data_IF_685737976764
#
_entry.id   IF_685737976764
#
_cell.length_a   1.000
_cell.length_b   1.000
_cell.length_c   1.000
_cell.angle_alpha   90.00
_cell.angle_beta   90.00
_cell.angle_gamma   90.00
#
_symmetry.space_group_name_H-M   'P 1'
#
loop_
_entity.id
_entity.type
_entity.pdbx_description
1 polymer ?
#
# COMPACT_ATOMS: atom_id res chain seq x y z
N UNK A 1 44.03 32.29 14.87
CA UNK A 1 43.91 33.79 14.43
C UNK A 1 42.36 33.69 14.98
N UNK A 2 41.75 33.73 15.93
CA UNK A 2 41.44 35.33 16.83
C UNK A 2 40.17 35.78 16.46
N UNK A 3 39.24 35.74 17.33
CA UNK A 3 38.25 36.21 17.99
C UNK A 3 37.22 36.82 18.02
N UNK A 4 36.10 36.46 18.40
CA UNK A 4 35.14 37.57 18.85
C UNK A 4 34.34 38.31 18.05
N UNK A 5 32.92 39.17 17.91
CA UNK A 5 31.79 38.67 18.87
C UNK A 5 30.73 39.08 18.60
N UNK A 6 29.30 39.00 19.24
CA UNK A 6 28.65 39.93 19.41
C UNK A 6 28.72 41.52 20.32
N UNK A 7 28.05 42.29 19.50
CA UNK A 7 26.89 42.97 21.07
C UNK A 7 25.30 43.30 19.92
N UNK A 8 24.45 43.47 21.40
CA UNK A 8 23.55 44.14 21.02
C UNK A 8 22.81 45.30 20.71
N UNK A 9 21.65 45.69 20.63
CA UNK A 9 21.26 46.59 21.15
C UNK A 9 19.28 46.36 20.97
N UNK A 10 18.81 46.42 22.45
CA UNK A 10 17.69 46.62 23.16
C UNK A 10 16.67 47.43 21.87
N UNK A 11 15.07 47.13 22.57
CA UNK A 11 14.27 48.07 22.73
C UNK A 11 13.58 47.41 23.53
N UNK A 12 13.07 47.68 24.94
CA UNK A 12 12.18 47.32 25.97
C UNK A 12 10.61 48.07 25.60
N UNK A 13 9.75 47.08 25.75
CA UNK A 13 7.81 47.39 26.31
C UNK A 13 7.86 46.76 27.56
N UNK A 14 7.73 46.31 28.50
CA UNK A 14 7.13 45.40 29.18
C UNK A 14 5.47 45.88 29.27
N UNK A 15 4.33 45.00 29.29
CA UNK A 15 3.51 44.72 30.20
C UNK A 15 2.66 43.71 30.49
N UNK A 16 2.20 43.39 31.40
CA UNK A 16 1.90 41.83 32.09
C UNK A 16 0.62 42.00 32.13
N UNK A 17 0.03 40.77 31.74
CA UNK A 17 -1.02 39.91 32.51
C UNK A 17 -2.23 39.87 32.31
N UNK A 18 -3.05 38.86 31.73
CA UNK A 18 -3.99 38.25 31.66
C UNK A 18 -5.13 38.36 30.91
N UNK A 19 -6.10 38.01 30.04
CA UNK A 19 -6.87 37.30 29.51
C UNK A 19 -6.67 36.28 28.48
N UNK A 20 -6.84 35.11 28.86
CA UNK A 20 -7.16 34.27 27.55
C UNK A 20 -6.90 33.80 26.21
N UNK A 21 -5.57 33.38 25.81
CA UNK A 21 -5.72 33.56 24.02
C UNK A 21 -5.25 32.16 23.63
N UNK A 22 -6.23 32.03 23.23
CA UNK A 22 -6.63 30.86 22.03
C UNK A 22 -4.94 30.99 21.40
N UNK A 23 -4.66 29.60 21.55
CA UNK A 23 -3.07 29.40 20.53
C UNK A 23 -3.53 29.07 18.79
N UNK A 24 -3.16 29.99 18.41
CA UNK A 24 -3.25 29.96 16.92
C UNK A 24 -2.54 28.93 16.60
N UNK A 25 -3.23 27.91 15.40
CA UNK A 25 -2.64 27.47 14.64
C UNK A 25 -1.55 27.67 13.73
N UNK A 26 -0.24 27.72 13.54
CA UNK A 26 0.79 28.21 12.73
C UNK A 26 -0.03 28.25 11.34
N UNK A 27 -0.28 29.20 10.41
CA UNK A 27 -0.95 28.79 8.89
C UNK A 27 0.19 28.03 8.16
N UNK A 28 -0.50 27.30 7.78
CA UNK A 28 0.26 26.74 6.86
C UNK A 28 0.79 27.12 5.32
N UNK A 29 2.23 27.56 5.13
CA UNK A 29 2.22 28.41 3.56
C UNK A 29 1.72 27.85 2.80
N UNK A 30 1.03 28.63 1.79
CA UNK A 30 0.49 28.66 0.25
C UNK A 30 1.60 27.54 -0.61
N UNK A 31 3.38 28.02 -0.57
CA UNK A 31 4.16 27.40 -1.07
C UNK A 31 4.16 25.76 -0.76
N UNK A 32 3.69 25.33 0.45
CA UNK A 32 4.34 24.11 0.62
C UNK A 32 3.29 23.07 0.27
N UNK A 33 2.29 23.57 0.22
CA UNK A 33 0.97 22.61 0.18
C UNK A 33 1.21 22.28 -2.07
N UNK A 34 1.57 22.72 -2.78
CA UNK A 34 1.74 23.12 -3.91
C UNK A 34 3.16 21.87 -4.19
N UNK A 35 3.81 21.32 -3.37
CA UNK A 35 5.10 20.30 -3.18
C UNK A 35 4.64 18.53 -3.34
N UNK A 36 3.57 18.60 -2.69
CA UNK A 36 2.54 17.18 -2.46
C UNK A 36 1.96 16.95 -3.67
N UNK A 37 2.70 16.45 -4.65
CA UNK A 37 1.74 15.35 -6.11
C UNK A 37 0.39 15.04 -5.39
N UNK A 38 -0.30 14.82 -6.44
CA UNK A 38 -1.75 14.42 -6.12
C UNK A 38 -1.67 12.90 -5.60
N UNK A 39 -0.96 11.89 -6.15
CA UNK A 39 -0.85 10.82 -5.90
C UNK A 39 -0.49 10.62 -4.23
N UNK A 40 0.87 11.42 -3.73
CA UNK A 40 1.28 11.46 -2.30
C UNK A 40 0.63 12.42 -1.33
N UNK A 41 -0.95 12.64 -1.75
CA UNK A 41 -2.02 13.13 -0.82
C UNK A 41 -2.48 11.86 -0.05
N UNK A 42 -2.25 11.93 1.26
CA UNK A 42 -2.61 11.51 2.13
C UNK A 42 -4.08 12.16 2.96
N UNK A 43 -5.17 11.68 2.81
CA UNK A 43 -6.25 12.52 3.24
C UNK A 43 -6.10 13.13 5.01
N UNK A 44 -6.21 13.81 4.92
CA UNK A 44 -6.51 14.69 6.07
C UNK A 44 -7.89 15.20 7.05
N UNK A 45 -8.72 15.45 6.04
CA UNK A 45 -10.21 15.15 6.65
C UNK A 45 -11.07 14.43 6.24
N UNK A 46 -10.60 12.92 6.47
CA UNK A 46 -11.06 11.82 6.04
C UNK A 46 -12.69 11.59 6.88
N UNK A 47 -13.45 12.97 6.57
CA UNK A 47 -14.61 12.47 6.94
C UNK A 47 -15.99 13.39 6.08
N UNK A 48 -17.23 13.25 6.15
CA UNK A 48 -17.98 13.78 5.21
C UNK A 48 -17.92 15.18 5.42
N UNK A 49 -18.01 16.28 4.37
CA UNK A 49 -18.01 18.21 5.08
C UNK A 49 -16.79 18.37 4.61
N UNK A 50 -15.87 17.59 4.65
CA UNK A 50 -14.75 18.32 4.21
C UNK A 50 -14.60 19.92 3.47
N UNK A 51 -13.93 20.81 3.97
CA UNK A 51 -13.99 22.27 2.89
C UNK A 51 -13.15 22.87 3.41
N UNK A 52 -12.36 23.60 2.75
CA UNK A 52 -11.55 24.28 2.83
C UNK A 52 -10.90 24.87 4.32
N UNK A 53 -11.93 25.89 4.46
CA UNK A 53 -11.70 26.33 6.13
C UNK A 53 -11.63 25.00 7.12
N UNK A 54 -12.36 24.09 7.06
CA UNK A 54 -12.19 22.82 8.23
C UNK A 54 -10.36 22.16 8.00
N UNK A 55 -10.11 22.16 6.68
CA UNK A 55 -9.38 21.58 6.07
C UNK A 55 -7.67 22.50 6.91
N UNK A 56 -8.00 23.49 6.64
CA UNK A 56 -6.70 24.70 6.99
C UNK A 56 -6.94 24.56 8.79
N UNK A 57 -8.08 24.33 9.46
CA UNK A 57 -8.08 24.57 10.73
C UNK A 57 -7.48 22.88 11.40
N UNK A 58 -7.45 22.44 10.18
CA UNK A 58 -7.06 21.14 10.94
C UNK A 58 -4.65 21.21 11.04
N UNK A 59 -5.01 22.28 10.30
CA UNK A 59 -3.16 22.69 9.85
C UNK A 59 -3.14 21.96 8.56
N UNK A 60 -3.76 21.53 7.59
CA UNK A 60 -3.95 20.34 6.66
C UNK A 60 -3.32 21.49 5.21
N UNK A 61 -3.38 20.95 4.08
CA UNK A 61 -3.41 21.51 2.13
C UNK A 61 -4.50 21.55 1.97
N UNK A 62 -4.71 22.73 1.57
CA UNK A 62 -6.36 22.49 0.35
C UNK A 62 -6.51 22.64 -0.69
N UNK A 63 -6.32 21.84 -1.64
CA UNK A 63 -6.03 22.19 -3.19
C UNK A 63 -7.42 21.45 -3.95
N UNK A 64 -7.79 22.43 -4.25
CA UNK A 64 -9.29 22.40 -5.80
C UNK A 64 -8.74 21.54 -6.76
N UNK A 65 -9.77 20.38 -6.97
CA UNK A 65 -9.35 19.39 -8.04
C UNK A 65 -9.11 20.11 -9.08
N UNK A 66 -8.53 20.49 -9.75
CA UNK A 66 -8.28 20.19 -11.51
C UNK A 66 -8.81 19.13 -11.49
N UNK A 67 -9.54 18.75 -12.80
CA UNK A 67 -10.34 17.65 -13.83
C UNK A 67 -9.28 16.50 -14.25
N UNK A 68 -7.86 16.61 -14.00
CA UNK A 68 -7.23 15.93 -13.98
C UNK A 68 -7.14 14.55 -13.31
N UNK A 69 -7.21 14.48 -12.29
CA UNK A 69 -6.97 13.72 -11.58
C UNK A 69 -8.19 13.14 -9.73
N UNK A 70 -9.08 12.94 -10.25
CA UNK A 70 -10.06 12.11 -10.00
C UNK A 70 -10.24 10.95 -9.03
N UNK A 71 -10.49 11.71 -7.44
CA UNK A 71 -10.63 11.04 -6.32
C UNK A 71 -9.16 10.96 -5.25
N UNK A 72 -8.58 12.03 -5.31
CA UNK A 72 -7.41 12.19 -5.07
C UNK A 72 -8.00 13.21 -4.03
N UNK A 73 -7.93 13.10 -2.08
CA UNK A 73 -8.19 14.09 -1.18
C UNK A 73 -7.75 15.21 -1.67
N UNK A 74 -8.67 16.79 -1.52
CA UNK A 74 -8.89 17.91 -1.60
C UNK A 74 -7.98 18.33 -0.47
N UNK A 75 -8.47 17.79 1.05
CA UNK A 75 -7.47 17.96 1.91
C UNK A 75 -6.32 16.96 2.61
N UNK A 76 -5.21 17.26 2.59
CA UNK A 76 -4.79 16.08 2.20
C UNK A 76 -3.40 16.87 3.30
N UNK A 77 -2.38 15.80 4.12
CA UNK A 77 -1.67 16.39 4.89
C UNK A 77 -0.10 17.22 4.11
N UNK A 78 0.55 18.11 4.86
CA UNK A 78 1.71 18.90 4.36
C UNK A 78 2.42 17.79 4.51
N UNK A 79 4.01 17.89 3.70
CA UNK A 79 5.35 17.29 4.26
C UNK A 79 5.76 17.46 5.23
N UNK A 80 5.46 19.14 6.01
CA UNK A 80 5.96 19.49 7.31
C UNK A 80 4.78 18.66 8.71
N UNK A 81 3.64 18.15 8.07
CA UNK A 81 2.74 18.30 9.06
C UNK A 81 3.66 17.50 10.66
N UNK A 82 3.03 18.29 11.55
CA UNK A 82 3.55 17.77 12.57
C UNK A 82 2.81 16.44 13.33
N UNK A 83 4.33 15.52 13.47
CA UNK A 83 4.02 14.41 13.29
C UNK A 83 5.36 13.94 15.19
N UNK A 84 5.27 12.85 15.37
CA UNK A 84 6.15 12.59 16.71
C UNK A 84 7.39 13.18 16.22
N UNK A 85 7.77 13.49 17.82
CA UNK A 85 9.58 13.55 17.01
C UNK A 85 10.27 12.92 18.18
N UNK A 86 11.64 12.09 18.09
CA UNK A 86 12.21 11.40 19.31
C UNK A 86 12.69 12.49 19.72
N UNK A 87 12.24 12.88 21.45
CA UNK A 87 12.79 13.55 22.11
C UNK A 87 13.66 12.75 22.97
N UNK A 88 13.90 11.92 23.55
CA UNK A 88 15.08 11.19 23.90
C UNK A 88 14.81 9.44 23.22
N UNK A 89 16.68 9.18 23.39
CA UNK A 89 16.27 7.84 22.62
C UNK A 89 17.76 7.05 23.44
N UNK A 90 17.17 6.47 24.12
CA UNK A 90 17.99 5.51 24.54
C UNK A 90 18.11 4.23 24.49
N UNK A 91 19.49 3.61 23.77
CA UNK A 91 19.78 2.64 23.56
C UNK A 91 20.15 1.46 24.30
N UNK A 92 20.03 0.22 24.25
CA UNK A 92 20.21 -0.69 25.34
C UNK A 92 21.11 -1.69 24.59
N UNK A 93 21.15 -2.65 25.38
CA UNK A 93 22.28 -3.96 24.33
C UNK A 93 21.14 -4.89 23.61
N UNK A 94 19.53 -4.57 23.89
CA UNK A 94 18.67 -5.35 23.44
C UNK A 94 17.59 -4.36 22.69
N UNK A 95 18.18 -3.12 22.33
CA UNK A 95 17.82 -2.49 21.49
C UNK A 95 17.25 -1.25 21.77
N UNK A 96 16.31 -0.22 21.86
CA UNK A 96 16.08 0.89 22.58
C UNK A 96 14.54 1.28 23.01
N UNK A 97 14.46 2.51 23.81
CA UNK A 97 13.66 3.36 24.55
C UNK A 97 13.50 4.46 23.59
N UNK A 98 12.35 5.06 23.31
CA UNK A 98 12.15 6.26 22.73
C UNK A 98 11.14 6.72 23.06
N UNK A 99 11.22 8.17 23.78
CA UNK A 99 10.24 8.65 24.13
C UNK A 99 9.88 9.70 23.27
N UNK A 100 8.46 9.76 22.55
CA UNK A 100 8.21 10.44 21.61
C UNK A 100 7.49 11.66 21.92
N UNK A 101 7.56 13.04 21.42
CA UNK A 101 6.80 14.09 21.78
C UNK A 101 5.84 14.52 20.39
N UNK A 102 4.91 15.54 20.47
CA UNK A 102 4.62 15.90 19.47
C UNK A 102 4.13 17.70 19.98
N UNK A 103 4.33 18.58 19.55
CA UNK A 103 4.58 19.83 20.38
C UNK A 103 3.22 20.13 19.88
N UNK A 104 2.47 20.34 18.35
CA UNK A 104 1.62 20.62 18.16
C UNK A 104 0.22 19.49 18.04
N UNK A 105 -0.70 20.01 18.33
CA UNK A 105 -2.24 19.10 18.43
C UNK A 105 -2.68 18.58 17.15
N UNK A 106 -2.97 17.77 17.06
CA UNK A 106 -3.44 17.28 15.46
C UNK A 106 -5.34 17.39 15.99
N UNK A 107 -5.81 16.86 14.68
CA UNK A 107 -7.28 17.01 14.74
C UNK A 107 -7.86 16.07 15.31
N UNK A 108 -7.43 15.19 15.76
CA UNK A 108 -7.43 13.44 16.53
C UNK A 108 -7.79 14.35 18.06
N UNK A 109 -9.21 14.37 18.34
CA UNK A 109 -9.66 13.90 19.56
C UNK A 109 -8.61 13.39 21.04
N UNK A 110 -8.70 13.51 21.94
CA UNK A 110 -8.07 13.12 23.38
C UNK A 110 -6.66 12.03 22.52
N UNK A 111 -5.54 13.10 21.86
CA UNK A 111 -4.53 12.20 21.54
C UNK A 111 -3.45 12.74 23.05
N UNK A 112 -2.36 11.68 22.91
CA UNK A 112 -1.44 12.09 23.83
C UNK A 112 -0.44 12.58 23.04
N UNK A 113 0.35 13.31 24.22
CA UNK A 113 1.42 14.51 23.40
C UNK A 113 2.44 14.02 23.46
N UNK A 114 2.81 12.73 24.52
CA UNK A 114 3.57 12.04 25.01
C UNK A 114 3.40 10.41 24.49
N UNK A 115 4.72 9.69 23.87
CA UNK A 115 4.25 8.81 23.89
C UNK A 115 5.64 7.91 23.99
N UNK A 116 5.55 6.72 25.11
CA UNK A 116 6.99 6.13 24.85
C UNK A 116 6.42 4.72 24.36
N UNK A 117 8.16 4.64 23.09
CA UNK A 117 7.99 3.35 22.31
C UNK A 117 9.04 2.64 22.83
N UNK A 118 9.11 1.67 23.47
CA UNK A 118 9.68 0.29 24.09
C UNK A 118 10.23 -0.26 22.38
N UNK A 119 11.23 -0.85 22.36
CA UNK A 119 11.88 -2.20 20.78
C UNK A 119 12.99 -2.43 21.40
N UNK A 120 12.17 -4.30 22.21
CA UNK A 120 13.38 -5.10 22.66
C UNK A 120 12.98 -6.23 22.21
N UNK A 121 14.54 -6.60 21.66
CA UNK A 121 15.12 -8.15 21.48
C UNK A 121 14.46 -9.01 22.37
N UNK A 122 13.15 -9.58 22.03
CA UNK A 122 12.79 -10.98 22.61
C UNK A 122 13.81 -11.75 22.66
N UNK A 123 13.88 -12.42 21.43
CA UNK A 123 14.46 -13.76 20.54
C UNK A 123 15.60 -12.98 19.29
N UNK A 124 16.28 -14.36 19.26
CA UNK A 124 16.98 -13.87 17.95
C UNK A 124 16.51 -13.31 16.51
N UNK A 125 14.99 -13.82 16.41
CA UNK A 125 14.04 -13.39 15.36
C UNK A 125 12.84 -12.53 15.94
N UNK A 126 12.67 -12.14 17.25
CA UNK A 126 11.77 -11.60 17.70
C UNK A 126 12.32 -10.47 18.14
N UNK A 127 11.63 -8.96 17.41
CA UNK A 127 11.66 -7.82 18.16
C UNK A 127 10.34 -7.61 18.59
N UNK A 128 9.94 -6.79 19.88
CA UNK A 128 8.59 -6.84 20.06
C UNK A 128 8.71 -4.87 20.62
N UNK A 129 8.07 -4.38 19.86
CA UNK A 129 7.83 -3.13 19.81
C UNK A 129 6.70 -2.90 21.02
N UNK A 130 6.77 -2.26 22.02
CA UNK A 130 5.76 -1.67 22.61
C UNK A 130 5.28 -0.36 23.02
N UNK A 131 4.16 0.04 22.75
CA UNK A 131 4.23 1.69 22.82
C UNK A 131 3.08 1.81 24.26
N UNK A 132 3.47 2.59 24.84
CA UNK A 132 2.97 2.81 26.16
C UNK A 132 2.55 4.17 26.46
N UNK A 133 1.23 5.14 27.14
CA UNK A 133 1.22 6.10 27.00
C UNK A 133 1.86 6.86 28.78
N UNK A 134 2.98 7.48 28.97
CA UNK A 134 3.62 7.76 30.18
C UNK A 134 2.48 8.08 31.53
N UNK A 135 1.82 8.82 30.65
CA UNK A 135 0.75 9.61 31.58
C UNK A 135 -0.67 8.65 32.11
N UNK A 136 -0.62 7.43 31.28
CA UNK A 136 -1.61 6.62 31.79
C UNK A 136 -1.15 5.35 31.97
N UNK A 137 -0.08 5.04 32.90
CA UNK A 137 0.28 3.58 33.20
C UNK A 137 -0.60 2.47 33.25
N UNK A 138 -1.83 2.49 33.81
CA UNK A 138 -2.98 1.50 33.84
C UNK A 138 -3.57 1.36 32.79
N UNK A 139 -3.28 1.81 31.51
CA UNK A 139 -4.05 1.40 30.27
C UNK A 139 -4.37 0.21 29.97
N UNK A 140 -5.02 -0.43 30.19
CA UNK A 140 -5.34 -2.13 29.74
C UNK A 140 -4.66 -2.64 28.78
N UNK A 141 -4.18 -3.24 28.78
CA UNK A 141 -3.13 -4.30 27.91
C UNK A 141 -3.75 -5.95 27.56
N UNK A 142 -4.33 -5.83 26.31
CA UNK A 142 -4.44 -7.22 25.75
C UNK A 142 -3.71 -8.44 26.58
N UNK A 143 -3.98 -9.58 27.32
CA UNK A 143 -2.96 -10.64 27.33
C UNK A 143 -2.38 -10.90 26.13
N UNK A 144 -1.15 -11.46 25.09
CA UNK A 144 -0.74 -11.81 24.30
C UNK A 144 0.59 -13.04 24.83
N UNK A 145 0.46 -13.92 24.46
CA UNK A 145 1.32 -15.28 24.78
C UNK A 145 2.42 -15.18 23.69
N UNK A 146 3.48 -14.50 24.57
CA UNK A 146 4.40 -14.11 23.25
C UNK A 146 5.97 -15.09 23.59
N UNK A 147 5.57 -16.22 24.85
CA UNK A 147 6.32 -17.51 25.01
C UNK A 147 7.75 -15.69 25.79
N UNK A 148 8.70 -17.35 26.59
CA UNK A 148 9.69 -16.67 27.22
C UNK A 148 10.99 -15.94 26.25
N UNK A 149 10.85 -14.32 26.65
CA UNK A 149 12.49 -13.88 25.83
C UNK A 149 13.96 -14.59 26.01
N UNK A 150 14.49 -15.35 25.20
CA UNK A 150 15.72 -15.41 25.62
C UNK A 150 16.84 -14.87 26.42
N UNK A 151 17.19 -15.03 27.63
CA UNK A 151 17.77 -15.22 29.08
C UNK A 151 19.44 -13.95 28.31
N UNK A 152 20.12 -14.58 26.84
CA UNK A 152 21.29 -14.14 26.96
C UNK A 152 21.67 -13.67 26.00
N UNK A 153 20.43 -13.08 25.18
CA UNK A 153 20.34 -12.10 23.56
C UNK A 153 21.18 -10.95 24.18
N UNK A 154 22.18 -10.66 23.00
CA UNK A 154 22.95 -9.50 22.90
C UNK A 154 22.19 -8.85 21.42
N UNK A 155 22.07 -9.83 20.56
CA UNK A 155 21.57 -8.51 19.54
C UNK A 155 20.71 -9.91 18.45
N UNK A 156 19.42 -9.27 17.81
CA UNK A 156 18.74 -10.15 17.14
C UNK A 156 19.03 -10.09 15.44
N UNK A 157 18.70 -10.89 14.88
CA UNK A 157 18.90 -11.04 13.06
C UNK A 157 18.08 -9.75 12.47
N UNK A 158 17.74 -8.44 13.28
CA UNK A 158 17.25 -7.70 12.92
C UNK A 158 17.64 -6.25 12.80
N UNK A 159 18.02 -5.70 12.13
CA UNK A 159 18.59 -4.39 11.64
C UNK A 159 17.57 -3.21 12.16
N UNK A 160 17.57 -2.62 13.01
CA UNK A 160 16.55 -1.11 13.07
C UNK A 160 17.21 -0.05 12.99
N UNK A 161 16.60 0.83 12.21
CA UNK A 161 17.24 2.12 12.29
C UNK A 161 16.19 3.48 13.18
N UNK A 162 16.54 4.26 13.46
CA UNK A 162 15.42 4.83 13.91
C UNK A 162 15.44 6.52 13.48
N UNK A 163 14.45 6.62 12.96
CA UNK A 163 14.69 8.50 12.02
C UNK A 163 14.12 9.02 13.39
N UNK A 164 14.79 10.01 13.43
CA UNK A 164 14.36 10.73 14.63
C UNK A 164 13.15 11.80 14.59
N UNK A 165 13.19 12.68 13.33
CA UNK A 165 12.19 13.57 13.35
C UNK A 165 12.22 13.61 11.31
N UNK A 166 10.92 13.49 11.22
CA UNK A 166 9.88 12.86 11.76
C UNK A 166 10.04 11.38 12.54
N UNK A 167 9.45 11.47 13.25
CA UNK A 167 9.78 9.67 14.14
C UNK A 167 9.41 8.53 13.07
N UNK A 168 10.14 7.82 12.62
CA UNK A 168 10.07 7.12 12.01
C UNK A 168 11.27 5.22 12.64
N UNK A 169 10.64 4.35 12.19
CA UNK A 169 11.23 2.96 12.59
C UNK A 169 11.54 2.46 11.00
N UNK A 170 12.63 2.35 10.59
CA UNK A 170 13.39 1.54 9.25
C UNK A 170 13.82 0.48 9.87
N UNK A 171 13.35 -0.54 8.58
CA UNK A 171 13.97 -2.33 8.84
C UNK A 171 14.95 -2.15 8.02
N UNK A 172 16.51 -2.07 8.08
CA UNK A 172 17.10 -2.87 7.30
C UNK A 172 17.31 -3.99 6.42
N UNK A 173 16.65 -4.80 5.36
CA UNK A 173 16.13 -5.97 4.81
C UNK A 173 16.53 -5.71 3.54
N UNK A 174 18.15 -6.24 3.47
CA UNK A 174 18.12 -6.86 1.82
C UNK A 174 17.46 -8.08 1.84
N UNK A 175 16.24 -8.08 1.60
CA UNK A 175 15.43 -9.20 1.05
C UNK A 175 13.65 -9.12 1.13
N UNK A 176 12.94 -8.85 0.25
CA UNK A 176 11.61 -8.93 0.47
C UNK A 176 11.27 -10.48 0.61
N UNK A 177 10.82 -10.70 1.49
CA UNK A 177 10.23 -12.07 1.92
C UNK A 177 8.61 -11.78 2.39
N UNK A 178 7.88 -11.31 2.14
CA UNK A 178 6.95 -11.23 2.63
C UNK A 178 5.95 -12.49 2.77
N UNK A 179 6.10 -12.94 3.97
CA UNK A 179 5.42 -14.26 4.21
C UNK A 179 3.96 -14.73 4.15
N UNK A 180 3.10 -14.75 3.28
CA UNK A 180 1.91 -15.37 2.97
C UNK A 180 1.66 -16.89 3.34
N UNK A 181 2.95 -17.99 3.58
CA UNK A 181 2.90 -18.72 4.17
C UNK A 181 4.07 -18.64 5.24
N UNK A 182 4.37 -18.44 5.94
CA UNK A 182 5.43 -18.46 7.34
C UNK A 182 4.71 -19.60 8.09
N UNK A 183 5.13 -20.96 8.01
CA UNK A 183 5.28 -21.75 9.12
C UNK A 183 5.60 -21.54 10.05
N UNK A 184 5.37 -21.18 11.04
CA UNK A 184 5.94 -21.19 11.93
C UNK A 184 7.05 -21.47 12.95
N UNK A 185 8.67 -21.55 12.31
CA UNK A 185 9.83 -22.31 12.75
C UNK A 185 9.85 -21.81 14.19
N UNK A 186 9.17 -22.95 15.08
CA UNK A 186 9.48 -22.48 16.79
C UNK A 186 11.18 -22.62 16.75
N UNK A 187 11.43 -21.84 17.38
CA UNK A 187 13.16 -22.05 17.76
C UNK A 187 13.80 -23.47 18.72
N UNK A 188 14.48 -23.86 18.17
CA UNK A 188 15.19 -24.95 18.67
C UNK A 188 15.61 -25.07 20.02
N UNK A 189 14.43 -25.33 20.97
CA UNK A 189 15.16 -25.96 22.22
C UNK A 189 14.43 -27.17 22.70
N UNK A 190 14.37 -28.40 23.03
CA UNK A 190 13.83 -29.14 23.45
C UNK A 190 13.03 -30.11 22.64
N UNK A 191 13.37 -31.37 22.21
CA UNK A 191 12.84 -32.30 21.37
C UNK A 191 10.78 -32.19 21.70
N UNK A 192 10.30 -31.10 19.92
CA UNK A 192 9.10 -31.10 19.99
C UNK A 192 9.05 -32.29 18.70
N UNK A 193 7.86 -32.86 19.65
CA UNK A 193 7.06 -33.84 18.58
C UNK A 193 5.85 -33.76 17.81
N UNK A 194 6.33 -32.21 17.21
CA UNK A 194 5.53 -31.59 16.41
C UNK A 194 5.33 -32.24 15.25
N UNK A 195 4.32 -32.23 14.25
CA UNK A 195 5.11 -32.95 12.88
C UNK A 195 5.67 -31.51 11.97
N UNK A 196 6.12 -31.82 10.81
CA UNK A 196 6.74 -31.24 10.08
C UNK A 196 5.65 -30.35 9.29
N UNK A 197 5.93 -28.83 9.60
CA UNK A 197 5.17 -28.03 8.75
C UNK A 197 5.11 -27.32 7.85
N UNK A 198 6.05 -28.35 6.98
CA UNK A 198 5.89 -27.99 5.41
C UNK A 198 5.53 -28.13 4.70
N UNK A 199 4.59 -26.91 3.63
CA UNK A 199 3.94 -27.44 2.87
C UNK A 199 3.27 -28.70 2.02
N UNK A 200 4.50 -29.17 1.60
CA UNK A 200 4.27 -30.33 1.26
C UNK A 200 3.80 -31.87 1.98
N UNK A 201 4.20 -31.76 3.33
CA UNK A 201 3.69 -32.67 4.37
C UNK A 201 2.41 -32.57 4.55
N UNK A 202 1.50 -31.52 4.57
CA UNK A 202 0.07 -31.84 4.61
C UNK A 202 -0.71 -32.67 3.89
N UNK A 203 -2.38 -33.17 4.22
CA UNK A 203 -2.60 -33.46 3.03
C UNK A 203 -3.29 -33.22 1.50
N UNK A 204 -3.33 -34.41 0.87
CA UNK A 204 -3.96 -33.74 -1.17
C UNK A 204 -4.20 -32.44 -0.74
N UNK A 205 -5.34 -32.58 -0.26
CA UNK A 205 -6.49 -31.13 -0.39
C UNK A 205 -6.19 -30.07 0.19
N UNK A 206 -4.77 -30.02 1.47
CA UNK A 206 -4.59 -29.06 1.70
C UNK A 206 -3.33 -28.22 0.98
N UNK A 207 -2.54 -29.47 0.45
CA UNK A 207 -1.55 -28.80 -0.06
C UNK A 207 -1.62 -28.45 -1.83
N UNK A 208 -3.15 -29.06 -2.21
CA UNK A 208 -3.54 -27.90 -3.85
C UNK A 208 -3.92 -26.97 -2.99
N UNK A 209 -4.67 -26.49 -2.05
CA UNK A 209 -5.28 -25.34 -1.28
C UNK A 209 -3.96 -24.24 -1.33
N UNK A 210 -3.03 -24.89 -0.77
CA UNK A 210 -1.47 -23.81 -0.09
C UNK A 210 -1.15 -23.64 -1.22
N UNK A 211 -1.06 -24.24 -2.38
CA UNK A 211 -0.10 -23.89 -3.91
C UNK A 211 -1.15 -23.02 -4.49
N UNK A 212 -2.71 -23.44 -4.86
CA UNK A 212 -3.73 -22.21 -4.81
C UNK A 212 -3.34 -20.61 -4.56
N UNK A 213 -3.25 -20.59 -3.29
CA UNK A 213 -2.74 -19.20 -2.73
C UNK A 213 -1.41 -18.49 -2.90
N UNK A 214 -0.39 -19.72 -2.83
CA UNK A 214 0.73 -19.38 -3.52
C UNK A 214 0.88 -19.01 -4.75
N UNK A 215 0.32 -19.65 -5.58
CA UNK A 215 0.14 -19.20 -7.60
C UNK A 215 -0.59 -18.02 -7.59
N UNK A 216 -1.49 -17.29 -6.54
CA UNK A 216 -1.89 -16.26 -6.64
C UNK A 216 -1.31 -15.18 -6.04
N UNK A 217 -0.12 -15.66 -5.01
CA UNK A 217 0.65 -14.63 -4.67
C UNK A 217 1.58 -14.03 -5.79
N UNK A 218 1.93 -14.99 -5.91
CA UNK A 218 3.19 -15.00 -7.41
C UNK A 218 2.49 -14.03 -8.35
N UNK A 219 1.35 -14.71 -8.98
CA UNK A 219 0.41 -13.52 -9.81
C UNK A 219 0.74 -12.06 -9.19
N UNK A 220 0.81 -12.12 -8.10
CA UNK A 220 1.10 -10.60 -7.91
C UNK A 220 2.12 -10.21 -7.46
N UNK A 221 3.09 -10.74 -7.03
CA UNK A 221 4.23 -9.88 -7.30
C UNK A 221 4.78 -8.56 -7.63
N UNK A 222 4.72 -8.27 -8.36
CA UNK A 222 5.09 -6.92 -9.28
C UNK A 222 4.02 -5.65 -8.82
N UNK A 223 2.91 -5.78 -8.52
CA UNK A 223 2.25 -5.29 -7.75
C UNK A 223 2.41 -5.06 -6.34
N UNK A 224 2.77 -6.38 -5.53
CA UNK A 224 3.15 -6.42 -4.55
C UNK A 224 4.92 -5.60 -3.93
N UNK A 225 5.21 -5.76 -4.86
CA UNK A 225 6.98 -4.98 -4.87
C UNK A 225 6.75 -3.48 -5.37
N UNK A 226 5.46 -2.99 -6.04
CA UNK A 226 5.50 -1.61 -6.26
C UNK A 226 4.90 -0.94 -5.12
N UNK A 227 4.32 -1.68 -4.34
CA UNK A 227 3.41 -1.10 -3.06
C UNK A 227 4.42 -1.07 -1.64
N UNK A 228 5.49 -2.07 -1.71
CA UNK A 228 6.35 -2.14 -0.81
C UNK A 228 7.39 -1.40 -1.60
N UNK A 229 7.73 -0.70 -2.93
CA UNK A 229 8.93 0.41 -3.39
C UNK A 229 8.12 1.89 -2.82
N UNK A 230 7.14 1.70 -3.28
CA UNK A 230 5.99 3.11 -2.64
C UNK A 230 5.85 3.37 -0.91
N UNK A 231 6.28 2.49 -0.09
CA UNK A 231 6.40 2.41 0.80
C UNK A 231 7.92 2.69 1.56
N UNK A 232 8.83 2.12 1.00
CA UNK A 232 10.13 2.53 0.96
C UNK A 232 10.39 4.15 0.60
N UNK A 233 10.19 4.33 -0.47
CA UNK A 233 9.99 6.02 -0.58
C UNK A 233 9.53 6.66 -0.08
N UNK A 234 8.15 6.66 0.09
CA UNK A 234 7.08 7.44 1.07
C UNK A 234 6.67 6.93 2.12
N UNK A 235 6.95 6.27 3.33
CA UNK A 235 6.65 5.63 4.24
C UNK A 235 5.04 5.31 4.27
N UNK A 236 4.55 5.05 2.93
CA UNK A 236 3.34 4.56 3.16
C UNK A 236 3.00 2.94 3.11
N UNK A 237 1.64 2.41 3.17
CA UNK A 237 1.34 1.11 3.91
C UNK A 237 0.91 0.51 2.80
N UNK A 238 1.85 -0.86 2.92
CA UNK A 238 1.54 -2.31 2.25
C UNK A 238 -0.22 -3.04 2.31
N UNK A 239 -0.44 -3.52 3.86
CA UNK A 239 -1.61 -3.64 4.26
C UNK A 239 -2.28 -2.93 4.56
N UNK A 240 -3.56 -2.22 4.64
CA UNK A 240 -4.67 -1.13 5.25
C UNK A 240 -5.81 -1.61 5.76
N UNK A 241 -5.99 -0.84 6.75
CA UNK A 241 -7.71 -1.25 7.45
C UNK A 241 -8.28 -0.72 6.46
N UNK A 242 -9.29 -1.33 6.36
CA UNK A 242 -10.65 -0.53 5.29
C UNK A 242 -10.76 0.66 5.82
N UNK A 243 -11.31 1.67 6.97
CA UNK A 243 -10.85 2.81 7.79
C UNK A 243 -10.09 3.62 6.88
N UNK A 244 -8.64 3.08 6.17
CA UNK A 244 -7.94 3.96 5.97
C UNK A 244 -7.75 4.35 4.52
N UNK A 245 -8.50 3.33 3.47
CA UNK A 245 -9.34 3.79 2.36
C UNK A 245 -10.85 4.46 2.17
N UNK A 246 -11.66 3.78 3.29
CA UNK A 246 -12.65 4.40 3.19
C UNK A 246 -13.44 4.83 4.24
N UNK A 247 -12.72 5.95 5.08
CA UNK A 247 -12.92 6.53 6.22
C UNK A 247 -14.52 7.27 6.32
N UNK A 248 -15.28 7.37 5.27
CA UNK A 248 -16.26 8.25 5.28
C UNK A 248 -17.39 6.68 5.73
N UNK A 249 -16.56 5.93 6.12
CA UNK A 249 -17.79 4.09 6.17
C UNK A 249 -17.74 4.44 7.49
N UNK A 250 -17.75 4.75 8.40
CA UNK A 250 -17.72 4.48 9.75
C UNK A 250 -17.85 2.86 10.04
N UNK A 251 -18.67 2.44 9.39
CA UNK A 251 -18.76 0.28 9.53
C UNK A 251 -17.02 0.09 9.77
N UNK A 252 -16.36 0.43 8.43
CA UNK A 252 -15.09 0.01 8.38
C UNK A 252 -14.17 0.24 9.90
N UNK A 253 -14.45 0.88 10.74
CA UNK A 253 -13.86 1.19 11.67
C UNK A 253 -13.35 0.52 12.91
N UNK A 254 -14.28 -0.39 12.54
CA UNK A 254 -14.97 -1.44 13.40
C UNK A 254 -14.28 -3.24 13.11
N UNK A 255 -13.77 -2.92 11.54
CA UNK A 255 -13.47 -4.01 10.93
C UNK A 255 -11.90 -4.71 11.06
N UNK A 256 -12.23 -6.00 11.44
CA UNK A 256 -10.70 -6.43 12.02
C UNK A 256 -10.18 -8.06 11.38
N UNK A 257 -11.38 -7.87 10.46
CA UNK A 257 -11.24 -9.46 9.83
C UNK A 257 -10.86 -9.49 8.30
N UNK A 258 -10.71 -7.91 7.81
CA UNK A 258 -10.47 -7.91 6.04
C UNK A 258 -9.39 -6.46 6.16
N UNK A 259 -8.68 -6.83 4.79
CA UNK A 259 -7.70 -5.49 5.03
C UNK A 259 -7.93 -5.37 3.41
N UNK A 260 -7.01 -3.66 3.08
CA UNK A 260 -6.94 -3.57 1.28
C UNK A 260 -5.40 -3.84 1.75
N UNK A 261 -5.03 -4.38 0.31
CA UNK A 261 -3.49 -4.58 -0.37
C UNK A 261 -3.40 -3.45 -0.56
N UNK A 262 -2.85 -2.09 -0.81
CA UNK A 262 -2.63 -1.31 -1.44
C UNK A 262 -4.29 -0.77 -1.44
N UNK A 263 -4.62 0.10 -2.68
CA UNK A 263 -5.51 0.55 -2.48
C UNK A 263 -6.81 -0.06 -3.78
N UNK A 264 -6.68 -1.03 -4.03
CA UNK A 264 -6.86 -1.63 -5.24
C UNK A 264 -7.42 -3.60 -4.63
N UNK A 265 -7.09 -3.93 -3.75
CA UNK A 265 -7.34 -5.31 -3.79
C UNK A 265 -8.16 -5.71 -2.17
N UNK A 266 -9.09 -6.05 -1.98
CA UNK A 266 -10.07 -6.32 -0.86
C UNK A 266 -9.68 -7.62 -0.41
N UNK A 267 -9.11 -7.90 0.60
CA UNK A 267 -8.70 -9.04 0.84
C UNK A 267 -9.86 -10.11 1.97
N UNK A 268 -10.59 -11.07 1.96
CA UNK A 268 -11.52 -11.49 2.68
C UNK A 268 -11.35 -13.12 3.18
N UNK A 269 -10.09 -13.03 4.26
CA UNK A 269 -9.87 -14.61 4.76
C UNK A 269 -10.95 -15.13 5.38
N UNK A 270 -10.94 -16.60 5.33
CA UNK A 270 -11.65 -17.40 6.61
C UNK A 270 -10.78 -17.68 7.51
N UNK A 271 -11.53 -17.04 8.28
CA UNK A 271 -10.64 -16.71 9.82
C UNK A 271 -11.37 -18.39 10.53
N UNK A 272 -12.58 -18.83 10.50
CA UNK A 272 -13.03 -20.07 11.46
C UNK A 272 -12.87 -21.54 10.74
N UNK A 273 -12.72 -22.35 12.01
CA UNK A 273 -12.65 -23.68 11.39
C UNK A 273 -14.32 -23.86 10.71
N UNK A 274 -14.02 -25.13 9.68
CA UNK A 274 -15.08 -25.60 8.85
C UNK A 274 -15.93 -25.03 7.98
N UNK A 275 -15.40 -23.10 8.28
CA UNK A 275 -16.54 -22.55 6.73
C UNK A 275 -15.59 -22.39 5.35
N UNK A 276 -16.78 -22.93 4.75
CA UNK A 276 -17.01 -23.10 3.21
C UNK A 276 -17.43 -21.49 2.44
N UNK A 277 -17.14 -20.69 3.26
CA UNK A 277 -17.86 -19.42 2.84
C UNK A 277 -17.81 -17.94 4.11
N UNK A 278 -17.14 -16.83 3.50
CA UNK A 278 -16.99 -15.55 3.94
C UNK A 278 -17.89 -14.82 3.97
N UNK A 279 -18.23 -14.03 5.42
CA UNK A 279 -19.38 -12.65 5.15
C UNK A 279 -18.44 -11.33 5.61
N UNK A 280 -18.47 -10.79 4.04
CA UNK A 280 -17.26 -9.69 4.12
C UNK A 280 -17.88 -8.71 3.70
N UNK A 281 -17.59 -7.50 4.69
CA UNK A 281 -18.79 -6.07 4.51
C UNK A 281 -17.47 -5.14 2.88
N UNK A 282 -18.36 -5.43 2.15
CA UNK A 282 -17.49 -4.36 0.44
C UNK A 282 -18.20 -2.90 0.50
N UNK A 283 -16.80 -2.36 0.53
CA UNK A 283 -16.95 -0.86 0.57
C UNK A 283 -17.83 -0.47 -0.76
N UNK A 284 -18.45 0.78 -0.73
CA UNK A 284 -19.16 1.49 -1.60
C UNK A 284 -17.84 1.51 -2.97
N UNK A 285 -18.68 1.12 -4.17
CA UNK A 285 -18.25 1.28 -5.37
C UNK A 285 -18.15 0.04 -6.46
N UNK A 286 -17.25 -0.12 -7.31
CA UNK A 286 -17.24 -1.02 -8.01
C UNK A 286 -16.11 -2.15 -7.58
N UNK A 287 -16.30 -3.62 -7.88
CA UNK A 287 -15.62 -4.80 -7.59
C UNK A 287 -15.58 -5.54 -8.18
N UNK A 288 -14.54 -6.40 -8.58
CA UNK A 288 -14.39 -7.48 -9.29
C UNK A 288 -13.98 -8.54 -8.55
N UNK A 289 -14.27 -9.94 -8.24
CA UNK A 289 -14.20 -11.31 -7.53
C UNK A 289 -13.59 -11.94 -8.60
N UNK A 290 -11.88 -11.68 -8.12
CA UNK A 290 -10.83 -12.97 -9.18
C UNK A 290 -11.30 -13.92 -9.05
N UNK A 291 -12.33 -14.61 -8.20
CA UNK A 291 -12.58 -15.96 -8.22
C UNK A 291 -13.10 -16.59 -9.12
N UNK A 292 -14.76 -15.65 -9.71
CA UNK A 292 -15.02 -16.21 -10.80
C UNK A 292 -15.69 -14.79 -12.01
N UNK A 293 -15.03 -13.91 -11.46
CA UNK A 293 -15.14 -12.43 -12.49
C UNK A 293 -16.18 -12.09 -12.44
N UNK A 294 -17.18 -12.13 -11.38
CA UNK A 294 -18.06 -11.42 -11.13
C UNK A 294 -17.76 -10.01 -11.05
N UNK A 295 -18.78 -9.26 -11.51
CA UNK A 295 -18.79 -7.48 -11.13
C UNK A 295 -19.28 -7.27 -10.22
N UNK A 296 -19.29 -6.77 -9.08
CA UNK A 296 -20.06 -6.06 -7.88
C UNK A 296 -20.30 -4.40 -7.80
N UNK A 297 -21.22 -3.79 -7.94
CA UNK A 297 -21.98 -2.65 -7.30
C UNK A 297 -22.04 -2.70 -5.98
N UNK A 298 -21.44 -2.14 -5.28
CA UNK A 298 -21.61 -1.99 -3.68
C UNK A 298 -22.15 -0.69 -3.36
N UNK A 299 -22.66 -0.96 -2.36
CA UNK A 299 -23.12 0.96 -1.25
C UNK A 299 -22.75 0.76 0.01
N UNK A 300 -21.63 -0.08 0.35
CA UNK A 300 -21.40 -0.31 1.34
C UNK A 300 -21.65 -1.53 2.32
N UNK A 301 -22.10 -2.68 2.15
CA UNK A 301 -23.17 -3.78 2.81
C UNK A 301 -21.93 -5.02 2.98
N UNK A 302 -22.35 -5.56 3.88
CA UNK A 302 -22.12 -7.03 3.88
C UNK A 302 -22.55 -7.79 2.85
N UNK A 303 -21.40 -8.90 1.89
CA UNK A 303 -21.78 -9.53 1.13
C UNK A 303 -21.53 -11.34 1.75
N UNK A 304 -22.08 -12.19 0.89
CA UNK A 304 -21.70 -13.34 1.02
C UNK A 304 -20.57 -14.16 0.10
N UNK A 305 -19.34 -14.70 0.60
CA UNK A 305 -18.58 -15.37 -0.88
C UNK A 305 -18.43 -16.60 -0.30
N UNK A 306 -18.29 -17.39 -1.68
CA UNK A 306 -17.93 -18.42 -1.65
C UNK A 306 -16.65 -18.88 -1.44
N UNK A 307 -16.47 -19.82 -0.10
CA UNK A 307 -15.00 -19.42 -0.03
C UNK A 307 -14.52 -21.03 0.01
N UNK A 308 -14.27 -22.47 -0.46
CA UNK A 308 -13.84 -23.42 -0.26
C UNK A 308 -12.40 -23.45 0.21
N UNK A 309 -11.84 -24.58 0.43
CA UNK A 309 -10.64 -24.53 1.17
C UNK A 309 -9.31 -24.13 0.41
N UNK A 310 -9.94 -23.95 -1.24
CA UNK A 310 -8.58 -23.69 -2.37
C UNK A 310 -8.89 -22.11 -2.61
N UNK A 311 -10.19 -21.20 -1.91
CA UNK A 311 -10.28 -19.80 -2.07
C UNK A 311 -10.06 -19.07 -1.46
N UNK A 312 -9.49 -18.09 -1.75
CA UNK A 312 -9.39 -16.71 -0.84
C UNK A 312 -10.06 -16.14 -1.61
N UNK A 313 -11.30 -15.46 -0.79
CA UNK A 313 -12.14 -14.52 -1.97
C UNK A 313 -11.33 -13.07 -2.09
N UNK A 314 -11.17 -12.52 -2.98
CA UNK A 314 -10.10 -11.48 -3.13
C UNK A 314 -11.09 -10.40 -4.61
N UNK A 315 -11.25 -9.12 -4.49
CA UNK A 315 -11.93 -8.46 -5.39
C UNK A 315 -11.23 -7.35 -5.31
N UNK A 316 -10.92 -7.25 -6.73
CA UNK A 316 -10.45 -5.81 -6.95
C UNK A 316 -11.09 -4.76 -7.71
N UNK A 317 -10.64 -3.42 -6.71
CA UNK A 317 -11.46 -2.12 -6.85
C UNK A 317 -11.67 -2.35 -8.52
N UNK A 318 -13.04 -1.28 -9.05
CA UNK A 318 -12.69 -1.05 -10.25
C UNK A 318 -12.08 0.33 -10.43
N UNK A 319 -11.73 0.50 -11.71
CA UNK A 319 -10.34 1.75 -11.72
C UNK A 319 -9.42 1.51 -11.59
N UNK A 320 -8.62 0.16 -11.16
CA UNK A 320 -7.14 -0.34 -11.08
C UNK A 320 -6.48 -1.22 -11.99
N UNK A 321 -5.27 -0.93 -12.29
CA UNK A 321 -4.44 -1.82 -12.84
C UNK A 321 -3.43 -1.98 -12.25
N UNK A 322 -3.25 -3.58 -12.51
CA UNK A 322 -2.30 -4.13 -11.44
C UNK A 322 -1.97 -5.04 -12.95
N UNK A 323 -0.15 -4.67 -12.38
CA UNK A 323 0.64 -5.87 -13.21
C UNK A 323 0.62 -7.09 -12.56
N UNK A 324 0.68 -7.62 -12.83
CA UNK A 324 1.08 -9.13 -12.59
C UNK A 324 2.43 -10.00 -13.23
N UNK A 325 2.51 -11.25 -13.12
CA UNK A 325 3.57 -11.90 -13.50
C UNK A 325 2.92 -12.93 -14.07
N UNK A 326 3.17 -13.10 -15.79
CA UNK A 326 2.77 -13.92 -16.33
C UNK A 326 2.56 -15.48 -16.21
N UNK A 327 3.53 -16.26 -15.49
CA UNK A 327 3.10 -17.24 -14.83
C UNK A 327 3.47 -17.55 -13.35
N UNK A 328 2.63 -18.03 -12.59
CA UNK A 328 3.28 -18.41 -11.24
C UNK A 328 4.07 -19.54 -10.66
N UNK A 329 5.25 -19.23 -11.30
CA UNK A 329 6.51 -20.34 -10.68
C UNK A 329 7.02 -20.22 -9.47
N UNK A 330 8.37 -20.37 -9.23
CA UNK A 330 9.12 -20.06 -8.52
C UNK A 330 9.74 -18.37 -8.76
N UNK A 331 10.28 -17.80 -7.98
CA UNK A 331 10.54 -16.19 -8.55
C UNK A 331 11.57 -15.76 -9.23
N UNK A 332 12.38 -16.49 -9.15
CA UNK A 332 13.63 -16.00 -10.29
C UNK A 332 13.61 -16.92 -12.01
N UNK A 333 11.69 -17.63 -11.82
CA UNK A 333 11.62 -17.98 -13.14
C UNK A 333 10.42 -17.30 -13.38
N UNK A 334 9.67 -17.00 -12.82
CA UNK A 334 8.70 -15.57 -13.01
C UNK A 334 9.04 -15.05 -13.57
N UNK A 335 9.84 -14.09 -12.68
CA UNK A 335 10.37 -12.83 -13.27
C UNK A 335 11.04 -12.45 -14.66
N UNK A 336 11.54 -13.82 -15.12
CA UNK A 336 11.87 -13.32 -16.64
C UNK A 336 11.26 -14.25 -17.70
N UNK A 337 9.47 -14.89 -17.09
CA UNK A 337 8.66 -14.90 -17.98
C UNK A 337 7.67 -14.01 -18.46
N UNK A 338 8.14 -12.56 -17.93
CA UNK A 338 7.39 -11.25 -18.35
C UNK A 338 6.20 -10.71 -17.49
N UNK A 339 5.64 -9.70 -18.07
CA UNK A 339 4.42 -9.25 -17.15
C UNK A 339 3.22 -9.46 -18.37
N UNK A 340 1.96 -9.53 -16.91
CA UNK A 340 0.82 -9.10 -17.80
C UNK A 340 0.16 -7.54 -16.78
N UNK A 341 -1.12 -6.88 -17.93
CA UNK A 341 -1.46 -6.18 -17.19
C UNK A 341 -3.01 -6.60 -16.35
N UNK A 342 -3.91 -6.75 -15.49
CA UNK A 342 -5.16 -6.85 -15.17
C UNK A 342 -5.80 -5.10 -15.03
N UNK A 343 -6.49 -4.67 -15.82
CA UNK A 343 -6.83 -3.52 -16.13
C UNK A 343 -8.50 -3.51 -15.97
N UNK A 344 -9.24 -3.21 -14.79
CA UNK A 344 -9.90 -2.83 -14.38
C UNK A 344 -10.80 -1.65 -14.44
N UNK A 345 -11.90 -1.74 -15.73
CA UNK A 345 -12.15 -0.26 -15.39
C UNK A 345 -13.13 0.12 -14.50
N UNK A 346 -13.18 1.33 -13.82
CA UNK A 346 -14.01 2.08 -12.98
C UNK A 346 -15.93 1.55 -12.68
N UNK A 347 -16.08 1.48 -14.41
CA UNK A 347 -17.55 1.20 -14.52
C UNK A 347 -17.88 0.20 -16.02
N UNK A 348 -18.13 0.30 -16.32
CA UNK A 348 -18.88 -0.83 -17.63
C UNK A 348 -18.55 0.26 -18.33
N UNK A 349 -17.78 -0.10 -19.68
CA UNK A 349 -17.76 0.43 -21.05
C UNK A 349 -18.52 -0.99 -21.71
N UNK A 350 -20.26 0.26 -22.35
CA UNK A 350 -21.29 -0.58 -22.94
C UNK A 350 -21.21 -0.29 -24.79
N UNK A 351 -20.40 0.51 -25.47
CA UNK A 351 -19.51 1.09 -26.10
C UNK A 351 -20.40 2.73 -26.56
N UNK A 352 -20.90 3.23 -25.58
CA UNK A 352 -21.76 4.23 -26.12
C UNK A 352 -20.96 5.59 -25.18
N UNK A 353 -20.56 5.49 -24.03
CA UNK A 353 -20.07 6.81 -23.39
C UNK A 353 -18.21 5.98 -23.35
N UNK A 354 -17.71 6.94 -22.95
CA UNK A 354 -16.08 6.83 -22.89
C UNK A 354 -15.81 7.02 -21.83
N UNK A 355 -16.39 6.93 -20.70
CA UNK A 355 -16.06 7.90 -19.32
C UNK A 355 -15.44 6.69 -17.89
N UNK A 356 -15.38 5.31 -18.82
CA UNK A 356 -14.72 4.64 -17.50
C UNK A 356 -13.11 5.25 -17.50
N UNK A 357 -12.28 5.17 -16.46
CA UNK A 357 -10.59 4.99 -15.82
C UNK A 357 -10.26 4.03 -15.01
N UNK A 358 -9.11 4.25 -15.16
CA UNK A 358 -8.51 3.15 -14.28
C UNK A 358 -6.98 3.70 -14.37
N UNK A 359 -6.43 3.23 -12.97
CA UNK A 359 -4.66 3.83 -13.22
C UNK A 359 -4.12 2.78 -12.22
N UNK A 360 -2.84 2.89 -12.49
CA UNK A 360 -1.92 1.96 -11.69
C UNK A 360 -0.86 2.15 -11.90
N UNK A 361 0.22 1.92 -11.06
CA UNK A 361 2.00 1.45 -11.82
C UNK A 361 2.65 0.61 -11.54
N UNK A 362 3.70 0.32 -11.89
CA UNK A 362 4.98 -0.58 -11.61
C UNK A 362 6.30 -0.27 -11.41
N UNK A 363 6.56 -0.63 -10.24
CA UNK A 363 8.42 -0.33 -10.31
C UNK A 363 9.28 -1.50 -10.34
N UNK A 364 10.42 -1.38 -11.12
CA UNK A 364 11.21 -2.46 -11.52
C UNK A 364 12.50 -1.77 -11.20
N UNK A 365 13.54 -3.11 -10.69
CA UNK A 365 14.72 -2.63 -11.13
C UNK A 365 15.32 -4.10 -10.83
N UNK A 366 16.50 -4.31 -10.63
CA UNK A 366 17.28 -5.66 -10.31
C UNK A 366 17.17 -6.69 -8.91
N UNK A 367 16.48 -6.19 -7.81
CA UNK A 367 16.33 -6.68 -6.92
C UNK A 367 17.39 -6.52 -5.42
N UNK A 368 18.28 -5.89 -5.66
CA UNK A 368 19.90 -6.16 -5.38
C UNK A 368 20.47 -5.07 -4.71
N UNK A 369 20.52 -4.40 -6.31
CA UNK A 369 21.69 -3.58 -5.97
C UNK A 369 21.48 -1.56 -5.37
N UNK A 370 22.91 -1.63 -4.59
CA UNK A 370 22.53 -0.01 -4.41
C UNK A 370 23.82 0.61 -4.76
N UNK A 371 23.39 2.16 -5.71
CA UNK A 371 22.62 2.45 -5.15
C UNK A 371 20.61 2.25 -5.39
N UNK A 372 19.85 2.30 -5.58
CA UNK A 372 18.61 2.16 -6.20
C UNK A 372 18.39 2.46 -7.65
N UNK A 373 18.44 2.07 -8.88
CA UNK A 373 18.27 2.31 -9.94
C UNK A 373 17.22 1.60 -10.33
N UNK A 374 15.97 2.10 -11.08
CA UNK A 374 14.30 1.79 -11.28
C UNK A 374 13.68 2.52 -12.40
N UNK A 375 12.95 1.54 -12.77
CA UNK A 375 11.74 2.43 -14.10
C UNK A 375 10.60 2.29 -12.95
N UNK A 376 10.03 3.22 -13.26
CA UNK A 376 8.62 3.42 -12.79
C UNK A 376 7.51 3.80 -13.86
N UNK A 377 6.93 2.75 -14.32
CA UNK A 377 5.88 2.78 -15.25
C UNK A 377 4.24 3.39 -14.77
N UNK A 378 4.24 4.53 -15.20
CA UNK A 378 2.51 4.51 -14.82
C UNK A 378 1.70 4.59 -15.85
N UNK A 379 0.48 3.96 -15.84
CA UNK A 379 -0.41 3.29 -15.94
C UNK A 379 -1.65 4.16 -16.12
N UNK A 380 -2.92 4.60 -17.19
CA UNK A 380 -4.01 5.06 -17.10
C UNK A 380 -4.41 5.20 -18.23
N UNK A 381 -6.03 4.85 -17.87
CA UNK A 381 -7.16 4.81 -18.96
C UNK A 381 -7.97 6.01 -19.07
N UNK A 382 -8.00 6.42 -20.07
CA UNK A 382 -9.18 7.46 -20.24
C UNK A 382 -9.48 7.52 -21.68
N UNK A 383 -11.11 7.71 -22.27
CA UNK A 383 -11.57 7.80 -22.84
C UNK A 383 -10.66 6.41 -24.45
N UNK A 384 -11.03 5.27 -23.52
CA UNK A 384 -10.48 3.96 -24.27
C UNK A 384 -9.38 3.82 -25.07
N UNK A 385 -8.49 4.37 -24.08
CA UNK A 385 -7.05 4.59 -24.33
C UNK A 385 -6.38 3.97 -22.85
N UNK A 386 -5.76 3.16 -22.90
CA UNK A 386 -4.29 2.51 -22.41
C UNK A 386 -3.44 3.15 -22.28
N UNK A 387 -2.51 4.45 -21.53
CA UNK A 387 -1.53 4.70 -21.75
C UNK A 387 -0.37 4.47 -20.59
N UNK A 388 0.90 3.97 -21.06
CA UNK A 388 1.72 3.72 -20.65
C UNK A 388 2.74 4.58 -20.56
N UNK A 389 3.19 5.22 -19.47
CA UNK A 389 4.12 6.17 -18.85
C UNK A 389 5.30 5.50 -18.57
N UNK A 390 6.51 5.55 -19.12
CA UNK A 390 7.66 5.18 -17.87
C UNK A 390 8.82 6.07 -18.09
N UNK A 391 9.41 5.94 -16.95
CA UNK A 391 10.40 7.00 -16.67
C UNK A 391 11.52 6.03 -16.16
N UNK A 392 12.53 6.78 -15.87
CA UNK A 392 14.22 5.88 -15.43
C UNK A 392 14.22 6.87 -14.63
N UNK A 393 15.21 6.35 -13.07
CA UNK A 393 15.80 7.09 -12.06
C UNK A 393 17.34 7.21 -12.61
N UNK A 394 17.85 6.68 -13.22
CA UNK A 394 18.95 6.90 -13.90
C UNK A 394 19.21 6.72 -15.49
N UNK A 395 19.92 7.80 -16.04
CA UNK A 395 20.45 7.01 -17.78
C UNK A 395 21.01 5.65 -17.64
N UNK A 396 21.30 5.71 -16.73
CA UNK A 396 22.13 4.17 -16.99
C UNK A 396 21.50 2.62 -16.23
N UNK A 397 20.08 3.12 -16.64
CA UNK A 397 19.28 2.47 -15.63
C UNK A 397 18.89 1.25 -16.35
N UNK A 398 18.49 0.95 -17.42
CA UNK A 398 18.45 0.19 -18.24
C UNK A 398 19.80 -0.97 -18.36
N UNK A 399 20.73 -0.45 -18.29
CA UNK A 399 22.50 -1.09 -18.16
C UNK A 399 22.46 -2.53 -17.05
N UNK A 400 21.43 -2.11 -16.50
CA UNK A 400 21.63 -2.85 -15.13
C UNK A 400 20.47 -3.81 -14.75
N UNK A 401 19.60 -3.60 -15.47
CA UNK A 401 17.69 -4.06 -15.33
C UNK A 401 18.22 -5.03 -16.77
N UNK A 402 17.79 -6.05 -16.50
CA UNK A 402 17.30 -7.34 -17.40
C UNK A 402 15.92 -6.62 -18.18
N UNK A 403 15.95 -6.21 -19.46
CA UNK A 403 14.89 -5.85 -20.06
C UNK A 403 14.03 -7.07 -20.81
N UNK A 404 14.21 -8.17 -20.66
CA UNK A 404 12.93 -9.42 -20.76
C UNK A 404 12.14 -9.73 -19.90
N UNK A 405 12.62 -9.04 -18.22
CA UNK A 405 11.92 -9.29 -17.00
C UNK A 405 10.93 -8.17 -17.26
N UNK A 406 11.19 -7.21 -18.05
CA UNK A 406 10.08 -5.65 -18.37
C UNK A 406 9.00 -6.44 -19.69
N UNK A 407 8.78 -7.59 -19.92
CA UNK A 407 8.25 -7.80 -21.04
C UNK A 407 6.88 -8.10 -20.68
N UNK A 408 6.29 -6.83 -21.70
CA UNK A 408 4.53 -7.40 -21.40
C UNK A 408 3.88 -8.17 -22.63
N UNK A 409 3.04 -8.90 -21.80
CA UNK A 409 2.76 -10.06 -23.26
C UNK A 409 1.36 -10.25 -23.19
N UNK A 410 0.32 -10.00 -22.04
CA UNK A 410 -1.11 -9.70 -21.86
C UNK A 410 -1.37 -8.50 -21.49
N UNK A 411 -2.67 -7.94 -21.95
CA UNK A 411 -3.22 -7.37 -20.91
C UNK A 411 -4.54 -7.98 -20.88
N UNK A 412 -5.59 -7.89 -19.54
CA UNK A 412 -6.67 -8.65 -19.30
C UNK A 412 -7.36 -7.28 -19.22
N UNK A 413 -8.69 -7.18 -19.86
CA UNK A 413 -9.09 -5.27 -20.07
C UNK A 413 -10.70 -6.00 -19.43
N UNK A 414 -11.12 -5.73 -18.35
CA UNK A 414 -12.50 -6.03 -17.77
C UNK A 414 -13.58 -5.24 -17.26
N UNK A 415 -14.70 -5.34 -17.63
CA UNK A 415 -16.11 -3.89 -17.71
C UNK A 415 -16.30 -3.87 -19.38
N UNK A 416 -16.12 -5.22 -20.29
CA UNK A 416 -16.59 -5.03 -21.66
C UNK A 416 -18.04 -5.14 -21.47
N UNK A 417 -18.86 -4.41 -21.68
CA UNK A 417 -20.35 -5.26 -22.13
C UNK A 417 -20.19 -6.02 -23.54
N UNK A 418 -19.58 -5.36 -24.41
CA UNK A 418 -19.53 -5.89 -25.72
C UNK A 418 -18.12 -6.59 -26.00
N UNK A 419 -17.96 -6.83 -27.56
CA UNK A 419 -16.69 -7.26 -28.06
C UNK A 419 -16.18 -5.96 -28.35
N UNK A 420 -15.06 -5.04 -28.94
CA UNK A 420 -14.46 -4.31 -29.10
C UNK A 420 -14.60 -4.74 -31.30
N UNK A 421 -14.52 -3.71 -31.67
CA UNK A 421 -14.36 -3.84 -33.00
C UNK A 421 -12.69 -3.90 -33.40
N UNK A 422 -11.91 -3.10 -32.70
CA UNK A 422 -10.50 -3.16 -32.88
C UNK A 422 -9.90 -2.77 -31.91
N UNK A 423 -8.81 -3.45 -31.25
CA UNK A 423 -7.49 -2.69 -30.58
C UNK A 423 -6.43 -2.67 -31.55
N UNK A 424 -5.89 -1.24 -31.40
CA UNK A 424 -4.95 -1.02 -32.11
C UNK A 424 -3.79 -0.89 -30.54
N UNK A 425 -2.23 -1.06 -30.76
CA UNK A 425 -1.47 -0.36 -30.31
C UNK A 425 -0.12 0.54 -31.14
N UNK A 426 0.09 1.89 -30.73
CA UNK A 426 1.05 2.76 -31.65
C UNK A 426 0.45 2.56 -33.30
N UNK A 427 -1.29 2.47 -33.51
CA UNK A 427 -1.39 2.25 -34.79
C UNK A 427 -1.72 1.04 -35.32
N UNK A 428 -0.94 -0.17 -34.82
CA UNK A 428 -0.99 -1.28 -35.31
C UNK A 428 -2.04 -1.92 -34.87
N UNK A 429 -2.85 -2.62 -35.92
CA UNK A 429 -4.19 -3.96 -35.13
C UNK A 429 -3.22 -5.49 -34.29
N UNK A 430 -4.20 -5.30 -33.20
CA UNK A 430 -3.80 -6.10 -32.65
C UNK A 430 -4.93 -7.65 -32.27
N UNK A 431 -4.37 -8.74 -32.10
CA UNK A 431 -5.26 -9.33 -32.36
C UNK A 431 -6.19 -9.71 -30.85
N UNK A 432 -7.45 -10.41 -30.58
CA UNK A 432 -8.02 -9.93 -29.16
C UNK A 432 -8.66 -11.39 -29.07
N UNK A 433 -9.65 -11.70 -27.81
CA UNK A 433 -10.52 -12.35 -28.07
C UNK A 433 -11.76 -12.01 -26.50
N UNK A 434 -12.69 -11.89 -26.85
CA UNK A 434 -13.44 -11.63 -25.83
C UNK A 434 -14.36 -12.92 -25.05
N UNK A 435 -13.97 -12.79 -24.00
CA UNK A 435 -14.80 -13.46 -22.77
C UNK A 435 -16.16 -13.00 -22.41
N UNK A 436 -17.14 -13.06 -23.21
CA UNK A 436 -17.75 -12.27 -23.18
C UNK A 436 -18.94 -12.73 -21.50
N UNK A 437 -18.78 -14.37 -20.84
CA UNK A 437 -19.45 -14.70 -19.44
C UNK A 437 -18.75 -13.61 -18.33
N UNK A 438 -17.42 -13.17 -18.98
CA UNK A 438 -16.69 -12.22 -17.74
C UNK A 438 -16.23 -10.74 -18.37
N UNK A 439 -17.28 -10.45 -19.11
CA UNK A 439 -17.13 -9.25 -19.74
C UNK A 439 -15.23 -8.60 -19.75
N UNK A 440 -14.54 -9.45 -20.17
CA UNK A 440 -13.03 -9.80 -20.67
C UNK A 440 -12.66 -9.24 -21.56
N UNK A 441 -11.85 -8.73 -22.42
CA UNK A 441 -11.11 -9.00 -23.73
C UNK A 441 -9.40 -9.27 -23.17
N UNK A 442 -9.29 -10.01 -23.82
CA UNK A 442 -7.53 -10.82 -23.55
C UNK A 442 -6.84 -10.30 -24.75
N UNK A 443 -5.91 -9.56 -24.36
CA UNK A 443 -5.49 -8.97 -25.45
C UNK A 443 -4.04 -9.50 -25.33
N UNK A 444 -3.06 -9.97 -26.56
CA UNK A 444 -2.21 -10.62 -26.49
C UNK A 444 -0.97 -9.56 -27.22
N UNK A 445 -0.46 -9.24 -27.07
CA UNK A 445 1.13 -8.40 -27.36
C UNK A 445 1.90 -8.89 -28.11
N UNK A 446 2.60 -7.87 -28.94
CA UNK A 446 3.73 -8.57 -29.89
C UNK A 446 4.68 -8.66 -29.13
N UNK A 447 6.09 -9.68 -29.67
CA UNK A 447 6.86 -9.76 -29.14
C UNK A 447 7.88 -8.24 -29.21
N UNK A 448 8.86 -8.51 -28.13
CA UNK A 448 9.41 -7.03 -27.40
C UNK A 448 8.42 -5.29 -26.85
N UNK A 449 7.38 -5.88 -26.75
CA UNK A 449 6.15 -5.28 -25.97
C UNK A 449 7.30 -5.19 -24.63
N UNK A 450 6.91 -3.88 -23.82
CA UNK A 450 7.75 -3.84 -22.69
C UNK A 450 6.97 -2.40 -22.14
N UNK A 451 6.74 -2.67 -20.60
CA UNK A 451 6.64 -1.89 -19.61
C UNK A 451 7.64 -0.52 -19.47
N UNK A 452 8.89 -0.86 -19.90
CA UNK A 452 10.04 0.00 -19.87
C UNK A 452 9.87 0.97 -20.70
N UNK A 453 8.89 0.82 -21.70
CA UNK A 453 8.65 2.04 -22.92
C UNK A 453 7.18 3.13 -22.31
N UNK A 454 7.23 4.25 -23.65
CA UNK A 454 5.97 4.43 -23.63
C UNK A 454 5.08 3.79 -24.81
N UNK A 455 3.92 3.22 -24.41
CA UNK A 455 3.28 3.23 -25.13
C UNK A 455 1.72 3.37 -25.50
N UNK A 456 0.81 3.15 -26.63
CA UNK A 456 -0.91 3.23 -26.05
C UNK A 456 -1.28 1.83 -26.67
N UNK A 457 -2.46 1.59 -25.66
CA UNK A 457 -4.05 0.73 -26.36
C UNK A 457 -4.50 1.49 -26.83
N UNK A 458 -5.53 1.48 -28.01
CA UNK A 458 -6.51 1.86 -28.08
C UNK A 458 -7.71 0.95 -28.35
N UNK A 459 -9.06 0.99 -27.56
CA UNK A 459 -10.57 -0.14 -28.51
C UNK A 459 -10.94 1.10 -28.96
N UNK A 460 -11.92 0.57 -29.88
CA UNK A 460 -13.01 1.51 -30.31
C UNK A 460 -14.08 -0.07 -30.43
N UNK A 461 -15.27 0.86 -30.77
CA UNK A 461 -16.70 0.09 -31.29
C UNK A 461 -17.74 0.85 -31.80
N UNK A 462 -18.35 0.08 -32.86
CA UNK A 462 -18.99 1.07 -33.88
C UNK A 462 -19.65 1.86 -33.31
N UNK A 463 -19.33 3.12 -34.39
CA UNK A 463 -20.24 4.45 -34.28
C UNK A 463 -21.72 4.26 -33.65
#
# INVERSE_FOLDING_TARGET
MIISEAPSLCILFIFWLLGDGVYAIERVSPDVCGLVRAINRLDCFPEEGSNKQKCEERGCCWVPQDSSEPGMPWCFFPPEYATYRTKELNRTDRGFSALLWRNQSSYVANEFKQVRLDAIAETKTRLRLRFTIPSDPNRWEPPIPLGEPEKNLIKGDYNVDVQQSPFGIRRNVCSMEYNWVRSIRSPESQRDRSRPQDPATWSTNATAAIRAALRTRYHLLPYIYSLFFRAHLNGTTVARALAFEFPDELVTYKIKTQFMLGSCLLVNPVLDEGRTYVEAYVPTGEWVDLSNGARIVSVGQAKNFEAPLHVIPVLVRGGCILPLQSTPNITSVSRKDGLSLLVVLSTVDDGDEADSQASGELFWDDGVSEPLSFIHTQFEVKNRVLTLRSSMSHPDTLKKINLRETMLKRILLVGLLQSPESVTMDHEELEFRFLKSLQVVVIDLPEGTTVARDAQIRWSFYP
#
